data_IF_403814854404
#
_entry.id   IF_403814854404
#
_cell.length_a   1.000
_cell.length_b   1.000
_cell.length_c   1.000
_cell.angle_alpha   90.00
_cell.angle_beta   90.00
_cell.angle_gamma   90.00
#
_symmetry.space_group_name_H-M   'P 1'
#
loop_
_entity.id
_entity.type
_entity.pdbx_description
1 polymer ?
#
# COMPACT_ATOMS: atom_id res chain seq x y z
N UNK A 1 25.83 -18.09 12.95
CA UNK A 1 24.85 -16.62 12.69
C UNK A 1 24.34 -16.39 12.03
N UNK A 2 22.74 -16.75 12.20
CA UNK A 2 21.60 -16.71 10.94
C UNK A 2 21.23 -15.36 10.76
N UNK A 3 21.24 -14.82 9.86
CA UNK A 3 20.86 -13.49 9.11
C UNK A 3 19.33 -13.45 8.17
N UNK A 4 18.25 -13.23 9.24
CA UNK A 4 16.79 -12.98 8.35
C UNK A 4 16.61 -11.74 7.33
N UNK A 5 16.45 -11.38 6.48
CA UNK A 5 16.46 -10.30 5.39
C UNK A 5 14.93 -10.43 4.67
N UNK A 6 14.57 -9.09 5.14
CA UNK A 6 13.09 -9.54 3.87
C UNK A 6 13.36 -8.99 2.80
N UNK A 7 12.86 -9.42 1.83
CA UNK A 7 12.93 -9.02 0.31
C UNK A 7 12.57 -7.93 -0.25
N UNK A 8 13.37 -7.18 -1.10
CA UNK A 8 12.99 -6.12 -1.47
C UNK A 8 11.21 -5.60 -2.41
N UNK A 9 11.42 -6.91 -3.06
CA UNK A 9 9.80 -7.32 -3.06
C UNK A 9 8.89 -8.18 -2.49
N UNK A 10 8.06 -7.66 -1.51
CA UNK A 10 6.73 -8.66 -0.82
C UNK A 10 5.44 -9.11 -1.67
N UNK A 11 5.49 -10.55 -1.75
CA UNK A 11 4.43 -11.16 -2.35
C UNK A 11 3.37 -10.71 -1.17
N UNK A 12 2.35 -10.65 -2.60
CA UNK A 12 1.02 -10.39 -2.15
C UNK A 12 0.03 -11.14 -3.13
N UNK A 13 -0.33 -12.36 -2.36
CA UNK A 13 -1.46 -12.88 -3.05
C UNK A 13 -2.76 -12.31 -2.59
N UNK A 14 -3.90 -12.51 -3.66
CA UNK A 14 -4.99 -12.04 -3.52
C UNK A 14 -6.37 -13.13 -4.30
N UNK A 15 -7.12 -13.58 -3.21
CA UNK A 15 -8.27 -13.87 -3.77
C UNK A 15 -9.31 -13.22 -3.76
N UNK A 16 -10.04 -13.55 -5.21
CA UNK A 16 -11.17 -13.02 -6.14
C UNK A 16 -11.94 -13.60 -6.50
N UNK A 17 -13.11 -14.69 -5.42
CA UNK A 17 -13.65 -15.50 -6.13
C UNK A 17 -13.06 -16.39 -6.07
N UNK A 18 -13.22 -17.45 -7.14
CA UNK A 18 -12.65 -18.54 -7.79
C UNK A 18 -10.87 -18.31 -7.79
N UNK A 19 -10.44 -16.49 -8.44
CA UNK A 19 -9.53 -16.31 -9.05
C UNK A 19 -8.31 -16.27 -8.04
N UNK A 20 -7.26 -16.63 -8.20
CA UNK A 20 -5.98 -16.15 -7.65
C UNK A 20 -4.99 -15.21 -8.50
N UNK A 21 -4.48 -14.21 -7.90
CA UNK A 21 -3.97 -13.29 -8.31
C UNK A 21 -2.77 -13.18 -7.25
N UNK A 22 -1.14 -13.17 -8.25
CA UNK A 22 -0.35 -12.86 -7.09
C UNK A 22 0.93 -12.01 -7.49
N UNK A 23 0.41 -10.69 -6.96
CA UNK A 23 1.19 -9.52 -7.15
C UNK A 23 2.48 -9.45 -6.44
N UNK A 24 3.44 -8.56 -6.55
CA UNK A 24 4.62 -8.25 -5.67
C UNK A 24 4.60 -6.55 -5.34
N UNK A 25 4.48 -6.62 -4.05
CA UNK A 25 4.59 -5.08 -3.62
C UNK A 25 6.34 -4.48 -3.72
N UNK A 26 6.47 -3.18 -4.42
CA UNK A 26 7.87 -3.09 -4.27
C UNK A 26 8.30 -2.04 -3.06
N UNK A 27 9.18 -2.76 -2.05
CA UNK A 27 9.35 -2.49 -0.77
C UNK A 27 11.06 -1.81 -0.39
N UNK A 28 11.56 -1.89 -2.19
CA UNK A 28 12.81 -1.18 -2.47
C UNK A 28 12.62 0.88 -1.75
N UNK A 29 14.07 0.75 -1.06
CA UNK A 29 14.03 2.53 -0.97
C UNK A 29 12.99 3.44 -1.74
N UNK A 30 13.17 2.99 -2.81
CA UNK A 30 12.55 4.15 -4.14
C UNK A 30 11.70 3.56 -4.14
N UNK A 31 11.16 2.45 -4.35
CA UNK A 31 9.66 1.98 -4.03
C UNK A 31 8.86 2.56 -2.71
N UNK A 32 9.00 2.61 -1.55
CA UNK A 32 8.84 3.19 -0.07
C UNK A 32 8.76 4.36 -0.49
N UNK A 33 9.68 5.26 -1.92
CA UNK A 33 9.03 6.71 -1.79
C UNK A 33 7.83 7.05 -3.20
N UNK A 34 7.79 6.44 -3.74
CA UNK A 34 6.96 6.64 -4.72
C UNK A 34 5.49 5.96 -4.31
N UNK A 35 5.34 4.96 -3.35
CA UNK A 35 4.18 4.18 -2.89
C UNK A 35 3.90 4.88 -1.77
N UNK A 36 4.60 5.77 -0.72
CA UNK A 36 4.18 6.48 0.00
C UNK A 36 3.32 7.96 -0.23
N UNK A 37 3.71 8.11 -0.96
CA UNK A 37 3.47 9.52 -1.94
C UNK A 37 2.12 9.70 -2.61
N UNK A 38 2.04 8.46 -3.34
CA UNK A 38 1.20 7.99 -3.86
C UNK A 38 -0.16 7.42 -3.05
N UNK A 39 0.28 6.71 -2.33
CA UNK A 39 -0.87 6.36 -1.15
C UNK A 39 -1.40 7.46 0.13
N UNK A 40 -0.42 8.66 0.55
CA UNK A 40 -0.81 9.52 1.11
C UNK A 40 -1.68 10.87 0.37
N UNK A 41 -1.30 11.22 -0.84
CA UNK A 41 -2.25 11.67 -1.84
C UNK A 41 -3.30 10.59 -1.94
N UNK A 42 -3.42 9.68 -2.45
CA UNK A 42 -4.86 8.97 -2.13
C UNK A 42 -5.42 8.45 -1.25
N UNK A 43 -4.84 8.69 -0.11
CA UNK A 43 -5.87 8.81 1.48
C UNK A 43 -6.79 9.96 1.76
N UNK A 44 -5.76 11.16 1.30
CA UNK A 44 -6.12 12.65 1.65
C UNK A 44 -7.51 12.69 0.69
N UNK A 45 -7.75 12.06 -0.77
CA UNK A 45 -8.53 12.57 -1.90
C UNK A 45 -9.49 11.17 -1.52
N UNK A 46 -9.48 10.07 -0.92
CA UNK A 46 -10.61 9.41 -0.75
C UNK A 46 -11.48 9.70 0.52
N UNK A 47 -10.46 10.17 1.52
CA UNK A 47 -11.44 11.10 2.78
C UNK A 47 -12.59 12.25 2.43
N UNK A 48 -11.88 12.96 0.86
CA UNK A 48 -12.40 13.90 0.48
C UNK A 48 -13.46 13.48 -0.27
N UNK A 49 -13.90 12.10 -0.98
CA UNK A 49 -14.60 12.06 -1.80
C UNK A 49 -15.62 10.88 -0.62
N UNK A 50 -15.06 10.31 0.64
CA UNK A 50 -16.14 10.01 1.35
C UNK A 50 -17.54 10.68 1.99
N UNK A 51 -16.51 12.32 2.29
CA UNK A 51 -17.21 13.10 2.58
C UNK A 51 -18.55 13.29 1.74
N UNK A 52 -18.17 13.82 0.46
CA UNK A 52 -18.89 13.72 -0.71
C UNK A 52 -20.05 12.88 -0.70
N UNK A 53 -19.61 11.53 -0.93
CA UNK A 53 -20.45 10.12 -0.83
C UNK A 53 -21.52 10.20 -0.16
N UNK A 54 -21.12 10.31 1.78
CA UNK A 54 -22.09 10.32 3.04
C UNK A 54 -22.99 11.06 2.42
N UNK A 55 -23.03 12.59 1.87
CA UNK A 55 -23.68 13.60 1.40
C UNK A 55 -24.65 13.56 0.30
N UNK A 56 -24.22 12.60 -0.60
CA UNK A 56 -24.95 12.03 -2.05
C UNK A 56 -26.02 11.17 -1.67
N UNK A 57 -25.43 10.24 -0.38
CA UNK A 57 -26.35 8.84 0.11
C UNK A 57 -27.20 9.48 1.09
N UNK A 58 -27.36 10.46 1.57
CA UNK A 58 -28.61 11.42 2.58
C UNK A 58 -29.13 12.01 1.32
N UNK A 59 -28.55 12.64 0.30
CA UNK A 59 -29.55 13.28 -0.54
C UNK A 59 -30.47 12.13 -1.58
N UNK A 60 -30.18 11.31 -1.45
CA UNK A 60 -30.58 9.79 -2.44
C UNK A 60 -30.20 10.34 -3.43
N UNK A 61 -29.01 10.95 -3.64
CA UNK A 61 -28.44 11.59 -5.55
C UNK A 61 -27.63 10.38 -5.94
N UNK A 62 -28.44 9.15 -6.71
CA UNK A 62 -27.57 8.17 -7.64
C UNK A 62 -26.63 8.30 -8.39
N UNK A 63 -26.67 9.57 -9.06
CA UNK A 63 -25.82 10.22 -10.21
C UNK A 63 -24.77 10.70 -9.58
N UNK A 64 -24.80 11.73 -8.53
CA UNK A 64 -23.44 12.09 -7.43
C UNK A 64 -22.88 10.68 -7.38
N UNK A 65 -23.40 9.97 -6.64
CA UNK A 65 -22.91 8.66 -6.09
C UNK A 65 -21.72 7.83 -7.35
N UNK A 66 -23.00 7.45 -8.59
CA UNK A 66 -22.03 6.82 -9.58
C UNK A 66 -20.74 7.73 -10.28
N UNK A 67 -20.72 8.94 -10.12
CA UNK A 67 -19.50 9.74 -10.10
C UNK A 67 -18.66 9.53 -9.43
N UNK A 68 -18.91 9.97 -8.10
CA UNK A 68 -17.92 9.48 -7.10
C UNK A 68 -17.49 8.21 -6.85
N UNK A 69 -18.46 7.59 -7.00
CA UNK A 69 -17.25 5.72 -7.60
C UNK A 69 -16.47 5.89 -8.65
N UNK A 70 -17.09 6.13 -9.78
CA UNK A 70 -15.79 6.45 -11.25
C UNK A 70 -14.29 7.41 -10.48
N UNK A 71 -14.53 8.68 -9.60
CA UNK A 71 -13.72 9.49 -9.41
C UNK A 71 -12.68 8.42 -8.29
N UNK A 72 -13.41 7.76 -7.67
CA UNK A 72 -12.42 6.90 -6.02
C UNK A 72 -11.89 6.09 -7.03
N UNK A 73 -12.02 5.01 -8.28
CA UNK A 73 -11.58 3.91 -9.28
C UNK A 73 -10.25 4.81 -9.42
N UNK A 74 -10.61 6.33 -9.95
CA UNK A 74 -9.26 6.95 -10.86
C UNK A 74 -8.53 7.12 -9.74
N UNK A 75 -8.42 7.32 -8.46
CA UNK A 75 -7.77 7.75 -7.26
C UNK A 75 -7.00 5.90 -6.98
N UNK A 76 -7.52 4.95 -6.97
CA UNK A 76 -7.27 3.74 -6.69
C UNK A 76 -6.28 3.43 -7.34
N UNK A 77 -7.03 3.44 -9.10
CA UNK A 77 -5.91 2.95 -9.58
C UNK A 77 -4.16 3.38 -9.72
N UNK A 78 -4.16 5.00 -9.39
CA UNK A 78 -2.62 5.59 -9.69
C UNK A 78 -1.59 4.98 -7.92
N UNK A 79 -2.54 4.59 -7.04
CA UNK A 79 -1.81 3.80 -5.68
C UNK A 79 -1.65 2.98 -5.96
N UNK A 80 -2.43 1.63 -6.40
CA UNK A 80 -2.58 0.58 -6.52
C UNK A 80 -1.29 0.43 -7.26
N UNK A 81 -1.37 0.93 -8.81
CA UNK A 81 -0.69 0.80 -9.50
C UNK A 81 1.34 1.39 -9.32
N UNK A 82 1.74 1.71 -8.19
CA UNK A 82 2.73 2.73 -7.45
C UNK A 82 2.41 1.44 -6.26
N UNK A 83 2.29 0.60 -5.91
CA UNK A 83 2.62 -0.42 -5.26
C UNK A 83 2.79 -1.65 -5.95
N UNK A 84 2.01 -2.20 -6.62
CA UNK A 84 2.17 -3.51 -7.39
C UNK A 84 2.57 -3.67 -8.87
N UNK A 85 2.49 -2.45 -9.47
CA UNK A 85 2.98 -2.15 -10.64
C UNK A 85 1.66 -2.09 -11.56
N UNK A 86 1.39 -1.99 -13.08
CA UNK A 86 0.79 -1.80 -14.18
C UNK A 86 0.15 -3.44 -13.79
N UNK A 87 0.53 -4.37 -14.76
CA UNK A 87 0.30 -5.53 -14.89
C UNK A 87 -0.14 -6.31 -13.64
N UNK A 88 0.11 -5.71 -12.51
CA UNK A 88 -0.96 -6.51 -10.81
C UNK A 88 -1.95 -5.70 -11.38
N UNK A 89 -2.27 -4.58 -11.38
CA UNK A 89 -3.41 -4.20 -11.33
C UNK A 89 -4.46 -4.52 -12.43
N UNK A 90 -3.80 -4.62 -13.48
CA UNK A 90 -4.49 -5.40 -14.77
C UNK A 90 -4.91 -6.61 -14.56
N UNK A 91 -4.30 -7.47 -14.10
CA UNK A 91 -4.78 -8.70 -13.12
C UNK A 91 -5.88 -8.80 -12.52
N UNK A 92 -5.71 -7.98 -11.33
CA UNK A 92 -6.99 -7.86 -10.13
C UNK A 92 -8.36 -7.48 -11.08
N UNK A 93 -8.38 -6.01 -11.95
CA UNK A 93 -9.55 -5.76 -12.96
C UNK A 93 -9.68 -7.27 -13.61
N UNK A 94 -8.75 -7.86 -14.14
CA UNK A 94 -9.16 -9.01 -15.02
C UNK A 94 -10.10 -9.79 -14.19
N UNK A 95 -9.53 -10.58 -13.31
CA UNK A 95 -9.91 -11.36 -11.81
C UNK A 95 -11.68 -10.89 -11.38
N UNK A 96 -11.56 -9.68 -10.96
CA UNK A 96 -13.07 -9.07 -11.05
C UNK A 96 -14.37 -9.31 -12.01
N UNK A 97 -13.51 -9.45 -13.49
CA UNK A 97 -14.72 -9.17 -14.10
C UNK A 97 -15.35 -11.06 -14.66
N UNK A 98 -14.26 -12.14 -13.75
CA UNK A 98 -14.69 -13.59 -14.30
C UNK A 98 -15.01 -13.93 -15.39
N UNK A 99 -14.37 -13.37 -16.64
CA UNK A 99 -14.51 -13.35 -17.73
C UNK A 99 -15.57 -12.73 -18.29
N UNK A 100 -16.28 -11.59 -18.00
CA UNK A 100 -17.21 -10.74 -18.47
C UNK A 100 -16.56 -9.01 -18.10
N UNK A 101 -17.35 -8.16 -18.84
CA UNK A 101 -16.97 -6.86 -18.98
C UNK A 101 -17.13 -6.26 -17.64
N UNK A 102 -16.18 -6.12 -17.12
CA UNK A 102 -16.07 -5.18 -15.85
C UNK A 102 -15.18 -3.32 -15.92
N UNK A 103 -16.24 -2.73 -15.22
CA UNK A 103 -15.55 -1.67 -15.11
C UNK A 103 -14.96 -1.14 -14.03
N UNK A 104 -13.70 -0.52 -14.14
CA UNK A 104 -12.85 -0.55 -12.77
C UNK A 104 -13.08 0.28 -11.43
N UNK A 105 -14.47 0.91 -11.67
CA UNK A 105 -15.64 1.27 -10.72
C UNK A 105 -16.51 0.60 -10.06
N UNK A 106 -16.43 -0.85 -10.95
CA UNK A 106 -17.09 -2.03 -9.83
C UNK A 106 -16.01 -3.06 -9.23
N UNK A 107 -14.81 -2.52 -9.56
CA UNK A 107 -13.86 -3.34 -8.91
C UNK A 107 -13.34 -2.58 -7.61
N UNK A 108 -13.91 -1.27 -7.14
CA UNK A 108 -13.22 -0.25 -6.43
C UNK A 108 -13.71 -1.35 -4.85
N UNK A 109 -14.90 -2.13 -4.59
CA UNK A 109 -14.79 -3.13 -3.17
C UNK A 109 -13.55 -3.70 -2.92
N UNK A 110 -12.49 -4.29 -4.43
CA UNK A 110 -11.48 -4.85 -4.33
C UNK A 110 -10.38 -4.33 -4.22
N UNK A 111 -10.42 -2.97 -4.77
CA UNK A 111 -9.29 -2.15 -4.88
C UNK A 111 -9.18 -1.76 -3.63
N UNK A 112 -9.75 -1.27 -2.91
CA UNK A 112 -9.74 -0.81 -1.81
C UNK A 112 -9.14 -1.37 -0.69
N UNK A 113 -9.37 -2.59 -0.99
CA UNK A 113 -8.68 -3.83 0.19
C UNK A 113 -7.17 -3.60 0.22
N UNK A 114 -7.19 -3.84 -1.65
CA UNK A 114 -5.84 -4.16 -2.14
C UNK A 114 -5.05 -2.71 -1.81
N UNK A 115 -5.04 -1.71 -2.10
CA UNK A 115 -4.79 -0.21 -1.20
C UNK A 115 -4.36 -0.25 0.09
N UNK A 116 -5.51 -0.97 1.15
CA UNK A 116 -5.03 -1.15 1.99
C UNK A 116 -3.85 -1.69 2.45
N UNK A 117 -4.00 -3.08 1.73
CA UNK A 117 -2.68 -3.95 2.12
C UNK A 117 -1.13 -3.40 1.40
N UNK A 118 -1.33 -2.77 0.33
CA UNK A 118 -0.41 -2.24 0.16
C UNK A 118 0.16 -0.87 1.23
N UNK A 119 -0.84 -0.11 1.45
CA UNK A 119 -0.45 0.73 2.72
C UNK A 119 0.25 0.54 3.72
N UNK A 120 -0.74 -0.88 4.41
CA UNK A 120 -0.28 -1.54 5.79
C UNK A 120 1.39 -2.14 5.58
N UNK A 121 1.96 -2.82 4.46
CA UNK A 121 2.98 -3.30 4.18
C UNK A 121 3.89 -2.28 3.89
N UNK A 122 3.69 -0.80 2.97
CA UNK A 122 4.79 -0.14 3.26
C UNK A 122 4.88 0.85 4.67
N UNK A 123 3.94 0.93 5.86
CA UNK A 123 4.32 1.66 7.06
C UNK A 123 5.32 0.68 8.01
N UNK A 124 4.63 -0.71 7.95
CA UNK A 124 5.49 -1.90 8.37
C UNK A 124 7.01 -1.98 7.92
N UNK A 125 6.91 -1.78 7.02
CA UNK A 125 8.95 -1.41 6.16
C UNK A 125 9.54 0.07 6.27
N UNK A 126 8.41 0.81 6.98
CA UNK A 126 9.44 1.90 7.23
C UNK A 126 9.28 1.94 8.31
N UNK A 127 8.39 1.33 9.33
CA UNK A 127 8.83 1.12 10.93
C UNK A 127 10.17 -0.12 10.75
N UNK A 128 10.34 -0.52 10.35
CA UNK A 128 11.56 -1.56 10.57
C UNK A 128 12.53 -1.36 10.27
N UNK A 129 12.56 -0.25 9.56
CA UNK A 129 13.74 0.40 8.83
C UNK A 129 14.65 1.75 9.92
N UNK A 130 13.55 2.40 10.79
CA UNK A 130 14.06 3.31 11.97
C UNK A 130 14.53 2.22 13.33
N UNK A 131 13.50 1.21 13.33
CA UNK A 131 14.13 0.08 14.57
C UNK A 131 14.94 -0.67 14.36
N UNK A 132 15.38 -0.79 13.12
CA UNK A 132 16.85 -1.40 12.60
C UNK A 132 17.91 -0.17 12.53
N UNK A 133 17.83 0.93 12.06
CA UNK A 133 18.36 2.48 12.07
C UNK A 133 18.75 2.00 13.73
N UNK A 134 17.88 2.27 14.56
CA UNK A 134 17.80 2.35 16.04
C UNK A 134 18.39 0.76 16.87
N UNK A 135 18.05 0.05 16.33
CA UNK A 135 18.82 -1.40 17.19
C UNK A 135 20.87 -0.92 16.44
N UNK A 136 20.78 -0.62 15.39
CA UNK A 136 22.48 -0.52 14.97
C UNK A 136 23.19 0.40 15.74
N UNK A 137 22.84 1.72 16.30
CA UNK A 137 23.40 2.74 16.77
C UNK A 137 23.24 2.00 18.80
N UNK A 138 22.38 1.31 19.15
CA UNK A 138 22.54 0.84 20.38
C UNK A 138 23.49 -0.74 20.21
N UNK A 139 23.95 -0.93 19.04
CA UNK A 139 25.03 -1.98 19.11
C UNK A 139 26.27 -1.04 19.13
N UNK A 140 26.43 -0.32 18.29
CA UNK A 140 27.83 0.27 18.34
C UNK A 140 27.87 0.89 19.44
N UNK A 141 27.18 1.14 20.51
CA UNK A 141 27.68 1.92 21.92
C UNK A 141 28.03 0.50 22.74
N UNK A 142 27.50 -0.50 22.47
CA UNK A 142 27.68 -1.97 23.57
C UNK A 142 29.12 -2.80 23.26
N UNK A 143 29.66 -1.95 21.93
CA UNK A 143 30.77 -2.62 21.50
C UNK A 143 31.89 -1.82 21.92
N UNK A 144 31.90 -0.58 22.40
CA UNK A 144 32.34 0.76 22.54
C UNK A 144 33.14 0.38 23.64
N UNK A 145 33.82 -0.21 23.79
CA UNK A 145 35.18 -0.90 24.96
C UNK A 145 35.36 1.09 25.78
N UNK A 146 34.80 0.69 27.28
CA UNK A 146 35.33 2.10 28.12
C UNK A 146 36.76 2.57 27.44
N UNK A 147 37.09 3.67 27.29
CA UNK A 147 38.15 4.06 27.19
C UNK A 147 38.89 4.14 28.57
N UNK A 148 40.20 3.40 28.32
CA UNK A 148 41.32 3.59 29.61
C UNK A 148 41.44 4.94 30.53
N UNK A 149 41.29 4.09 31.58
CA UNK A 149 40.89 5.82 32.62
C UNK A 149 42.19 6.12 32.64
N UNK A 150 42.61 7.86 32.43
CA UNK A 150 43.82 8.18 32.26
C UNK A 150 44.25 8.04 33.87
N UNK A 151 45.42 6.86 34.39
CA UNK A 151 45.83 6.83 35.14
C UNK A 151 46.69 8.57 35.84
N UNK A 152 46.40 9.14 36.92
CA UNK A 152 46.81 10.24 37.01
C UNK A 152 46.72 10.20 39.13
#
# INVERSE_FOLDING_TARGET
>A
MELKIKAPYEPLSIEIGDQQVNARINVTVDGLLDIGEACNKAANKMGALQKLHDEAEKAGDAKKLRKLNAQLAEVLEVAVKAGIGEEGYDEIVAACGVGGPVSKADCNIVMVKVFGAIFDTVKERKEDSLNEKAAHYLAEVDDAQPEPDPED
#
